data_IF_194356630368
#
_entry.id   IF_194356630368
#
_cell.length_a   1.000
_cell.length_b   1.000
_cell.length_c   1.000
_cell.angle_alpha   90.00
_cell.angle_beta   90.00
_cell.angle_gamma   90.00
#
_symmetry.space_group_name_H-M   'P 1'
#
loop_
_entity.id
_entity.type
_entity.pdbx_description
1 polymer ?
#
# COMPACT_ATOMS: atom_id res chain seq x y z
N UNK A 1 6.47 22.55 -16.28
CA UNK A 1 6.22 21.75 -14.60
C UNK A 1 5.00 21.50 -14.21
N UNK A 2 3.86 22.28 -14.16
CA UNK A 2 2.60 21.94 -14.46
C UNK A 2 1.26 20.95 -15.39
N UNK A 3 2.04 21.02 -16.36
CA UNK A 3 1.26 20.00 -17.35
C UNK A 3 2.23 18.70 -17.09
N UNK A 4 2.80 18.00 -16.36
CA UNK A 4 3.47 16.83 -16.38
C UNK A 4 2.34 16.27 -15.30
N UNK A 5 2.61 17.13 -14.15
CA UNK A 5 1.92 16.83 -12.88
C UNK A 5 0.35 16.39 -12.66
N UNK A 6 -0.45 16.89 -13.81
CA UNK A 6 -1.67 16.75 -14.45
C UNK A 6 -1.58 15.42 -15.19
N UNK A 7 -0.88 15.17 -15.87
CA UNK A 7 -0.83 13.65 -16.51
C UNK A 7 -1.00 12.51 -15.79
N UNK A 8 0.42 12.52 -15.03
CA UNK A 8 0.05 11.59 -13.94
C UNK A 8 -0.67 11.40 -13.07
N UNK A 9 -1.04 12.49 -12.77
CA UNK A 9 -2.05 12.77 -11.61
C UNK A 9 -3.83 11.64 -12.24
N UNK A 10 -4.17 11.85 -13.52
CA UNK A 10 -5.15 11.53 -14.58
C UNK A 10 -4.80 9.92 -14.41
N UNK A 11 -3.23 9.30 -14.38
CA UNK A 11 -3.12 7.56 -14.61
C UNK A 11 -3.36 7.17 -12.97
N UNK A 12 -2.94 7.91 -12.05
CA UNK A 12 -2.99 7.62 -10.52
C UNK A 12 -4.30 7.58 -10.04
N UNK A 13 -5.35 8.29 -10.45
CA UNK A 13 -6.74 8.66 -10.64
C UNK A 13 -7.74 7.71 -10.60
N UNK A 14 -7.43 7.23 -11.58
CA UNK A 14 -7.97 6.46 -12.46
C UNK A 14 -7.82 4.17 -11.54
N UNK A 15 -6.39 4.51 -11.51
CA UNK A 15 -5.89 3.19 -10.67
C UNK A 15 -6.33 3.47 -9.16
N UNK A 16 -6.63 4.32 -8.52
CA UNK A 16 -7.42 4.68 -7.27
C UNK A 16 -8.98 3.97 -7.47
N UNK A 17 -9.76 4.77 -8.58
CA UNK A 17 -10.97 4.73 -8.34
C UNK A 17 -11.00 3.23 -8.45
N UNK A 18 -10.07 2.48 -9.64
CA UNK A 18 -10.55 1.21 -10.06
C UNK A 18 -10.35 0.28 -8.99
N UNK A 19 -9.21 0.36 -8.14
CA UNK A 19 -9.16 -0.59 -7.12
C UNK A 19 -10.36 -0.27 -5.89
N UNK A 20 -10.57 0.98 -5.71
CA UNK A 20 -11.59 1.03 -4.37
C UNK A 20 -13.11 0.61 -5.24
N UNK A 21 -13.07 0.65 -6.10
CA UNK A 21 -14.29 -0.04 -6.99
C UNK A 21 -14.02 -1.78 -6.54
N UNK A 22 -12.78 -2.13 -7.08
CA UNK A 22 -12.98 -3.63 -6.26
C UNK A 22 -13.01 -3.90 -4.91
N UNK A 23 -12.40 -3.44 -4.36
CA UNK A 23 -12.36 -3.18 -2.77
C UNK A 23 -13.79 -2.88 -2.47
N UNK A 24 -14.36 -2.44 -2.74
CA UNK A 24 -15.78 -2.01 -2.37
C UNK A 24 -16.51 -3.75 -2.77
N UNK A 25 -16.37 -4.23 -4.35
CA UNK A 25 -17.03 -5.25 -4.09
C UNK A 25 -16.11 -6.65 -3.27
N UNK A 26 -15.21 -6.86 -2.77
CA UNK A 26 -14.68 -7.83 -2.34
C UNK A 26 -13.73 -7.30 -1.08
N UNK A 27 -14.43 -6.48 -0.41
CA UNK A 27 -13.55 -6.23 1.44
C UNK A 27 -12.74 -7.18 2.40
N UNK A 28 -13.18 -8.57 2.05
CA UNK A 28 -12.65 -9.48 2.32
C UNK A 28 -11.39 -9.69 1.87
N UNK A 29 -11.11 -9.44 0.62
CA UNK A 29 -9.26 -9.06 0.50
C UNK A 29 -8.49 -8.01 0.81
N UNK A 30 -8.96 -6.92 1.55
CA UNK A 30 -8.28 -6.25 2.12
C UNK A 30 -7.21 -6.35 3.11
N UNK A 31 -7.06 -7.61 3.84
CA UNK A 31 -6.17 -8.05 4.35
C UNK A 31 -4.85 -8.96 3.66
N UNK A 32 -5.23 -9.09 2.84
CA UNK A 32 -4.56 -9.85 1.68
C UNK A 32 -3.76 -9.12 0.70
N UNK A 33 -4.49 -7.86 0.35
CA UNK A 33 -4.10 -6.71 -0.24
C UNK A 33 -2.78 -5.98 0.86
N UNK A 34 -2.97 -5.83 1.67
CA UNK A 34 -2.08 -5.15 2.80
C UNK A 34 -0.47 -6.19 2.59
N UNK A 35 -0.96 -7.37 3.34
CA UNK A 35 0.52 -8.73 3.29
C UNK A 35 0.72 -8.79 1.68
N UNK A 36 0.26 -8.47 0.88
CA UNK A 36 0.95 -8.74 -0.52
C UNK A 36 1.81 -7.39 -0.73
N UNK A 37 1.33 -5.95 -0.45
CA UNK A 37 2.49 -5.06 -0.75
C UNK A 37 3.60 -5.17 0.53
N UNK A 38 3.18 -5.80 1.36
CA UNK A 38 4.32 -5.59 2.89
C UNK A 38 5.54 -6.69 2.39
N UNK A 39 4.94 -7.70 1.76
CA UNK A 39 5.67 -9.42 1.32
C UNK A 39 6.64 -8.76 0.78
N UNK A 40 6.24 -8.01 -0.67
CA UNK A 40 6.83 -7.03 -1.86
C UNK A 40 8.04 -6.41 -1.60
N UNK A 41 7.63 -5.84 -0.38
CA UNK A 41 8.58 -4.47 -0.68
C UNK A 41 9.88 -5.36 0.90
N UNK A 42 9.35 -6.54 2.07
CA UNK A 42 10.16 -6.99 2.54
C UNK A 42 11.19 -7.79 2.18
N UNK A 43 11.62 -7.92 0.97
CA UNK A 43 12.65 -9.05 0.26
C UNK A 43 13.73 -7.73 0.06
N UNK A 44 13.52 -6.81 0.25
CA UNK A 44 14.96 -5.99 0.34
C UNK A 44 15.36 -6.06 1.27
N UNK A 45 17.01 -6.50 0.54
CA UNK A 45 18.50 -6.68 1.23
C UNK A 45 18.82 -4.53 1.14
N UNK A 46 19.96 -4.40 1.93
CA UNK A 46 19.91 -3.11 2.04
C UNK A 46 21.62 -3.60 1.44
N UNK A 47 22.26 -4.49 1.90
CA UNK A 47 23.95 -4.88 1.68
C UNK A 47 23.76 -4.96 0.20
N UNK A 48 22.93 -6.02 -0.68
CA UNK A 48 23.20 -6.12 -1.71
C UNK A 48 22.61 -5.14 -2.98
N UNK A 49 21.37 -4.39 -2.21
CA UNK A 49 20.42 -3.49 -2.77
C UNK A 49 19.59 -4.28 -3.93
N UNK A 50 19.04 -5.37 -3.15
CA UNK A 50 18.23 -6.30 -4.00
C UNK A 50 16.66 -6.49 -3.20
N UNK A 51 15.76 -6.95 -4.27
CA UNK A 51 14.44 -6.87 -3.72
C UNK A 51 13.56 -5.49 -3.06
N UNK A 52 12.27 -6.17 -2.44
CA UNK A 52 11.85 -4.33 -2.30
C UNK A 52 10.62 -4.21 -2.83
N UNK A 53 9.73 -3.29 -3.16
CA UNK A 53 8.41 -2.78 -4.15
C UNK A 53 8.76 -3.22 -5.74
N UNK A 54 8.88 -4.42 -5.57
CA UNK A 54 9.04 -4.15 -7.77
C UNK A 54 8.43 -5.47 -8.25
N UNK A 55 7.02 -5.90 -7.50
CA UNK A 55 6.18 -6.52 -8.21
C UNK A 55 7.10 -8.16 -8.72
N UNK A 56 7.84 -8.11 -7.98
CA UNK A 56 8.21 -9.79 -7.64
C UNK A 56 7.63 -10.99 -7.50
N UNK A 57 6.71 -10.58 -7.02
CA UNK A 57 5.56 -11.41 -5.53
C UNK A 57 4.69 -12.12 -6.54
N UNK A 58 4.32 -11.31 -7.80
CA UNK A 58 3.90 -11.76 -8.66
C UNK A 58 3.91 -12.92 -9.78
N UNK A 59 5.34 -13.22 -9.36
CA UNK A 59 5.79 -14.52 -10.32
C UNK A 59 5.47 -15.73 -9.54
N UNK A 60 4.91 -16.86 -9.97
CA UNK A 60 4.53 -17.88 -9.73
C UNK A 60 5.66 -18.36 -8.84
N UNK A 61 7.02 -18.66 -8.75
CA UNK A 61 7.83 -19.07 -7.65
C UNK A 61 8.10 -18.34 -6.76
N UNK A 62 7.48 -17.04 -6.84
CA UNK A 62 7.51 -15.99 -5.19
C UNK A 62 6.35 -16.28 -4.66
N UNK A 63 5.19 -15.69 -5.48
CA UNK A 63 3.52 -16.11 -4.57
C UNK A 63 3.02 -18.18 -4.52
N UNK A 64 3.86 -18.52 -4.35
CA UNK A 64 3.47 -19.67 -3.92
C UNK A 64 4.79 -20.26 -3.00
N UNK A 65 5.16 -19.31 -2.34
CA UNK A 65 6.23 -19.59 -0.95
C UNK A 65 5.28 -19.77 -0.10
N UNK A 66 5.72 -20.46 1.49
CA UNK A 66 4.97 -20.22 2.38
C UNK A 66 4.01 -18.88 3.27
N UNK A 67 5.39 -17.91 3.01
CA UNK A 67 4.77 -17.16 3.29
C UNK A 67 3.71 -15.84 2.61
N UNK A 68 3.51 -16.67 1.28
CA UNK A 68 2.25 -15.22 0.43
C UNK A 68 1.57 -16.63 0.19
N UNK A 69 1.42 -18.07 1.04
CA UNK A 69 -0.09 -18.51 1.14
C UNK A 69 -1.21 -17.34 1.39
N UNK A 70 -1.99 -17.69 0.63
CA UNK A 70 -3.36 -17.13 0.91
C UNK A 70 -3.85 -15.86 -0.21
N UNK A 71 -2.46 -15.25 -0.94
CA UNK A 71 -2.21 -13.74 -1.76
C UNK A 71 -2.57 -13.87 -3.12
N UNK A 72 -3.02 -15.44 -3.48
CA UNK A 72 -3.08 -15.50 -5.05
C UNK A 72 -4.41 -14.62 -5.36
N UNK A 73 -5.79 -14.61 -4.61
CA UNK A 73 -7.03 -14.24 -5.16
C UNK A 73 -6.48 -12.88 -4.83
N UNK A 74 -5.73 -11.85 -3.74
CA UNK A 74 -5.66 -10.80 -3.85
C UNK A 74 -5.31 -10.19 -5.31
N UNK A 75 -3.64 -11.09 -5.58
CA UNK A 75 -3.12 -10.63 -6.75
C UNK A 75 -3.93 -10.94 -8.07
N UNK A 76 -5.03 -12.01 -8.77
CA UNK A 76 -5.88 -12.15 -9.23
C UNK A 76 -6.70 -10.93 -9.34
N UNK A 77 -6.79 -10.88 -8.27
CA UNK A 77 -8.04 -8.74 -8.37
C UNK A 77 -6.99 -8.15 -9.27
N UNK A 78 -5.27 -7.72 -8.55
CA UNK A 78 -5.17 -7.02 -9.28
C UNK A 78 -4.37 -7.10 -10.72
N UNK A 79 -4.77 -8.51 -11.03
CA UNK A 79 -3.85 -8.38 -12.25
C UNK A 79 -5.66 -8.25 -13.69
N UNK A 80 -6.37 -8.77 -12.84
CA UNK A 80 -7.87 -7.72 -13.18
C UNK A 80 -7.76 -6.34 -13.72
N UNK A 81 -7.47 -5.66 -12.87
CA UNK A 81 -7.25 -4.12 -12.49
C UNK A 81 -6.62 -3.64 -13.20
N UNK A 82 -5.39 -4.20 -13.44
CA UNK A 82 -4.46 -4.07 -14.55
C UNK A 82 -4.48 -3.93 -16.11
N UNK A 83 -5.14 -4.77 -16.34
CA UNK A 83 -5.92 -5.29 -17.57
C UNK A 83 -6.98 -3.98 -17.85
N UNK A 84 -7.46 -3.75 -17.33
CA UNK A 84 -8.44 -2.22 -17.44
C UNK A 84 -7.89 -1.50 -17.69
N UNK A 85 -7.12 -0.91 -16.36
CA UNK A 85 -6.40 0.27 -16.66
C UNK A 85 -5.60 0.60 -17.87
N UNK A 86 -4.46 -0.52 -18.53
CA UNK A 86 -3.64 -0.55 -19.63
C UNK A 86 -4.61 -0.50 -20.64
N UNK A 87 -5.89 -1.21 -21.23
CA UNK A 87 -6.47 -0.43 -22.02
C UNK A 87 -6.55 0.59 -22.39
N UNK A 88 -7.35 1.50 -21.49
CA UNK A 88 -7.45 2.74 -21.67
C UNK A 88 -5.43 3.94 -21.91
N UNK A 89 -4.97 3.07 -20.37
CA UNK A 89 -3.69 4.36 -20.10
C UNK A 89 -3.06 4.68 -21.66
N UNK A 90 -2.62 5.68 -21.48
CA UNK A 90 -2.45 6.84 -22.44
C UNK A 90 -0.77 6.89 -22.49
N UNK A 91 -0.37 6.31 -21.39
CA UNK A 91 1.39 6.83 -21.24
C UNK A 91 2.34 5.42 -20.59
N UNK A 92 1.39 4.48 -21.91
CA UNK A 92 2.04 2.60 -21.36
C UNK A 92 1.34 1.92 -20.32
N UNK A 93 1.97 0.57 -19.92
CA UNK A 93 0.87 -0.15 -19.56
C UNK A 93 1.44 0.00 -17.95
N UNK A 94 1.09 0.14 -17.12
CA UNK A 94 1.21 0.44 -15.43
C UNK A 94 1.66 -1.04 -15.22
N UNK A 95 3.24 -0.49 -13.86
CA UNK A 95 3.88 -1.69 -13.68
C UNK A 95 3.47 -2.63 -12.23
N UNK A 96 3.48 -3.75 -12.05
CA UNK A 96 2.82 -4.32 -11.25
C UNK A 96 3.03 -4.00 -10.03
N UNK A 97 4.32 -3.56 -9.74
CA UNK A 97 5.26 -3.00 -8.56
C UNK A 97 4.09 -1.39 -8.35
N UNK A 98 4.09 -0.57 -9.24
CA UNK A 98 2.81 0.59 -8.90
C UNK A 98 1.59 0.25 -8.04
N UNK A 99 0.71 -0.82 -9.00
CA UNK A 99 -0.77 -1.75 -8.59
C UNK A 99 -0.58 -1.81 -7.61
N UNK A 100 0.34 -2.98 -7.27
CA UNK A 100 0.20 -3.33 -5.57
C UNK A 100 0.19 -2.45 -4.87
N UNK A 101 1.14 -1.62 -4.84
CA UNK A 101 1.73 -0.10 -3.60
C UNK A 101 0.57 0.40 -3.76
N UNK A 102 -0.55 0.95 -5.08
CA UNK A 102 -1.87 1.69 -4.69
C UNK A 102 -2.82 0.96 -4.46
N UNK A 103 -2.98 -0.36 -4.70
CA UNK A 103 -4.05 -1.01 -3.99
C UNK A 103 -3.64 -1.09 -2.39
N UNK A 104 -2.88 -1.28 -2.34
CA UNK A 104 -2.37 -1.05 -0.59
C UNK A 104 -2.80 -0.01 0.35
N UNK A 105 -2.60 1.26 -0.80
CA UNK A 105 -3.20 2.49 0.18
C UNK A 105 -4.30 2.78 0.02
N UNK A 106 -5.26 2.09 -1.14
CA UNK A 106 -6.61 2.11 -1.38
C UNK A 106 -7.09 1.12 -0.17
N UNK A 107 -6.51 0.25 0.15
CA UNK A 107 -6.90 -0.78 0.95
C UNK A 107 -7.20 0.11 2.83
N UNK A 108 -5.98 0.36 2.58
CA UNK A 108 -5.62 1.19 3.88
C UNK A 108 -6.69 2.66 4.22
N UNK A 109 -7.15 3.09 2.94
CA UNK A 109 -7.79 4.22 3.45
C UNK A 109 -9.60 3.81 3.32
N UNK A 110 -9.82 2.40 2.64
CA UNK A 110 -10.80 1.93 3.03
C UNK A 110 -10.86 1.34 4.60
N UNK A 111 -9.99 0.65 4.99
CA UNK A 111 -9.93 0.12 6.38
C UNK A 111 -10.38 1.79 7.72
N UNK A 112 -9.50 3.17 7.33
CA UNK A 112 -10.19 4.11 7.77
C UNK A 112 -11.14 4.78 7.92
N UNK A 113 -11.89 4.26 6.80
CA UNK A 113 -13.39 4.76 6.55
C UNK A 113 -14.31 3.98 7.10
N UNK A 114 -14.00 2.92 7.34
CA UNK A 114 -14.61 1.41 7.87
C UNK A 114 -14.74 2.31 9.45
N UNK A 115 -13.59 2.69 9.99
CA UNK A 115 -13.32 2.45 11.10
C UNK A 115 -13.88 3.78 11.65
N UNK A 116 -14.28 4.91 10.84
CA UNK A 116 -15.21 6.13 10.94
C UNK A 116 -16.16 5.95 10.80
N UNK A 117 -16.98 5.45 9.76
CA UNK A 117 -18.47 4.32 9.85
C UNK A 117 -18.63 3.89 11.42
N UNK A 118 -18.12 3.42 11.76
CA UNK A 118 -18.26 2.21 13.13
C UNK A 118 -18.30 3.43 14.31
N UNK A 119 -17.03 4.37 14.22
CA UNK A 119 -17.47 5.35 15.19
C UNK A 119 -18.85 6.35 15.19
N UNK A 120 -19.26 6.75 14.04
CA UNK A 120 -20.66 7.29 13.69
C UNK A 120 -22.12 6.42 14.02
N UNK A 121 -21.66 4.95 14.76
CA UNK A 121 -22.64 4.04 14.81
C UNK A 121 -23.40 3.31 13.41
N UNK A 122 -22.23 3.08 12.65
CA UNK A 122 -22.83 2.29 11.24
C UNK A 122 -23.27 3.76 10.06
N UNK A 123 -23.55 4.72 10.78
CA UNK A 123 -24.12 5.41 9.73
C UNK A 123 -22.94 5.89 8.53
N UNK A 124 -23.36 5.44 7.55
CA UNK A 124 -22.32 5.55 6.00
C UNK A 124 -22.31 6.97 5.55
N UNK A 125 -23.21 8.04 5.99
CA UNK A 125 -23.32 9.47 5.07
C UNK A 125 -22.11 10.45 6.09
N UNK A 126 -22.86 10.05 7.70
CA UNK A 126 -21.67 10.78 8.58
C UNK A 126 -20.55 9.74 8.56
N UNK A 127 -19.99 9.13 8.71
CA UNK A 127 -18.94 8.33 8.44
C UNK A 127 -18.16 8.75 7.86
N UNK A 128 -18.55 9.05 6.23
CA UNK A 128 -17.76 9.53 5.13
C UNK A 128 -17.74 10.92 5.39
N UNK A 129 -18.70 11.63 5.81
CA UNK A 129 -18.17 13.23 5.79
C UNK A 129 -17.16 13.55 7.35
N UNK A 130 -16.99 12.43 8.41
CA UNK A 130 -15.88 12.27 9.33
C UNK A 130 -14.69 12.15 8.59
N UNK A 131 -14.58 10.90 7.80
CA UNK A 131 -13.47 10.79 7.01
C UNK A 131 -12.87 11.60 6.34
N UNK A 132 -13.63 12.30 5.84
CA UNK A 132 -13.29 13.46 4.64
C UNK A 132 -12.62 14.27 5.39
N UNK A 133 -13.10 14.66 6.58
CA UNK A 133 -12.62 16.37 7.46
C UNK A 133 -11.29 15.71 8.07
N UNK A 134 -11.10 14.00 8.96
CA UNK A 134 -10.12 13.72 9.65
C UNK A 134 -9.33 12.40 8.88
N UNK A 135 -9.46 12.14 7.59
CA UNK A 135 -8.90 10.30 7.27
C UNK A 135 -7.56 10.67 6.64
N UNK A 136 -6.97 11.81 7.35
CA UNK A 136 -5.39 11.93 6.88
C UNK A 136 -5.15 12.48 5.32
N UNK A 137 -5.65 12.44 4.39
CA UNK A 137 -5.66 12.71 2.79
C UNK A 137 -4.67 13.52 2.91
N UNK A 138 -3.62 14.61 3.15
CA UNK A 138 -2.97 15.12 3.20
C UNK A 138 -1.61 14.71 3.65
N UNK A 139 -1.63 13.70 4.04
CA UNK A 139 -0.69 12.72 4.42
C UNK A 139 -0.31 12.06 3.34
N UNK A 140 -1.02 11.43 2.43
CA UNK A 140 -0.67 10.89 1.10
C UNK A 140 0.31 11.37 0.07
N UNK A 141 0.29 12.79 0.09
CA UNK A 141 1.06 13.55 -1.05
C UNK A 141 2.39 13.47 -1.28
N UNK A 142 3.64 12.53 -0.13
CA UNK A 142 4.52 12.03 -0.22
C UNK A 142 4.25 10.71 -1.02
N UNK A 143 3.89 10.16 -0.68
CA UNK A 143 3.03 8.55 -1.16
C UNK A 143 2.55 8.45 -2.82
N UNK A 144 2.06 9.62 -3.00
CA UNK A 144 1.16 9.86 -4.95
C UNK A 144 2.37 10.05 -5.59
N UNK A 145 3.75 10.91 -4.96
CA UNK A 145 4.33 10.79 -5.69
C UNK A 145 5.28 10.01 -6.13
N UNK A 146 5.18 8.92 -5.10
CA UNK A 146 6.05 7.58 -5.18
C UNK A 146 5.64 6.88 -6.20
N UNK A 147 5.80 7.57 -7.65
CA UNK A 147 4.55 6.35 -8.65
C UNK A 147 5.96 6.44 -9.81
N UNK A 148 6.01 5.46 -10.14
CA UNK A 148 6.82 4.98 -11.81
C UNK A 148 8.02 3.77 -11.23
N UNK A 149 7.14 3.33 -10.53
CA UNK A 149 8.36 2.12 -9.87
C UNK A 149 8.75 1.04 -11.30
N UNK A 150 9.66 0.63 -11.06
CA UNK A 150 10.07 -0.95 -12.15
C UNK A 150 9.74 -1.69 -12.01
N UNK A 151 9.03 -2.98 -12.77
CA UNK A 151 8.98 -4.56 -12.59
C UNK A 151 9.98 -5.26 -12.72
N UNK A 152 10.72 -6.21 -11.21
CA UNK A 152 10.93 -7.58 -11.70
C UNK A 152 11.26 -8.54 -12.45
N UNK A 153 11.71 -8.75 -13.12
CA UNK A 153 11.47 -10.01 -14.17
C UNK A 153 11.50 -11.32 -13.63
N UNK A 154 12.44 -11.39 -12.51
CA UNK A 154 12.70 -12.21 -12.09
C UNK A 154 12.80 -12.43 -10.41
N UNK A 155 11.94 -14.09 -9.71
CA UNK A 155 11.80 -13.47 -8.07
C UNK A 155 12.63 -13.19 -7.35
N UNK A 156 12.41 -12.34 -6.38
CA UNK A 156 13.03 -12.12 -5.64
C UNK A 156 13.79 -12.94 -4.37
N UNK A 157 14.87 -12.97 -4.04
CA UNK A 157 15.67 -14.08 -3.50
C UNK A 157 15.14 -14.50 -1.86
N UNK A 158 14.64 -15.82 -2.07
CA UNK A 158 14.20 -16.75 -1.07
C UNK A 158 14.66 -16.34 0.61
N UNK A 159 13.88 -16.65 1.42
CA UNK A 159 14.17 -16.28 3.06
C UNK A 159 14.12 -15.05 3.72
N UNK A 160 13.71 -14.13 2.70
CA UNK A 160 14.33 -12.95 3.22
C UNK A 160 12.78 -12.19 3.95
N UNK A 161 11.57 -13.30 3.81
CA UNK A 161 10.39 -12.12 4.26
C UNK A 161 9.95 -13.45 5.41
N UNK A 162 9.46 -13.30 6.61
CA UNK A 162 8.67 -14.13 7.50
C UNK A 162 8.19 -14.67 6.99
N UNK A 163 7.32 -15.58 7.67
CA UNK A 163 5.96 -16.04 7.60
C UNK A 163 5.12 -15.60 8.93
N UNK A 164 4.62 -14.61 8.75
CA UNK A 164 3.78 -13.40 9.74
C UNK A 164 2.78 -14.11 10.57
N UNK A 165 2.13 -15.34 10.59
CA UNK A 165 1.64 -15.56 11.12
C UNK A 165 1.78 -16.99 12.13
N UNK A 166 2.81 -17.21 12.00
CA UNK A 166 3.80 -18.16 13.21
C UNK A 166 5.06 -17.53 13.42
N UNK A 167 5.83 -16.65 12.81
CA UNK A 167 6.76 -15.83 12.82
C UNK A 167 6.84 -15.47 14.59
N UNK A 168 7.86 -15.37 15.09
CA UNK A 168 7.98 -14.82 16.79
C UNK A 168 8.04 -13.32 16.63
N UNK A 169 7.70 -12.57 17.33
CA UNK A 169 7.82 -11.10 17.63
C UNK A 169 9.78 -10.53 17.32
N UNK A 170 10.64 -11.61 17.77
CA UNK A 170 11.86 -11.23 17.86
C UNK A 170 12.15 -11.12 15.90
N UNK A 171 11.90 -12.24 15.54
CA UNK A 171 11.68 -12.36 13.92
C UNK A 171 11.03 -11.23 12.78
N UNK A 172 10.10 -10.60 13.43
CA UNK A 172 9.61 -9.52 12.96
C UNK A 172 10.16 -8.20 13.08
N UNK A 173 11.02 -7.99 14.60
CA UNK A 173 11.29 -6.94 14.77
C UNK A 173 13.03 -6.48 14.08
N UNK A 174 13.54 -8.13 13.58
CA UNK A 174 14.84 -7.74 13.15
C UNK A 174 14.75 -7.75 11.98
N UNK A 175 13.64 -8.44 11.27
CA UNK A 175 13.21 -7.92 9.37
C UNK A 175 12.86 -6.85 9.08
N UNK A 176 12.32 -6.14 10.70
CA UNK A 176 11.90 -4.34 10.07
C UNK A 176 13.42 -3.68 10.54
N UNK A 177 14.19 -4.11 11.39
CA UNK A 177 15.25 -3.11 11.09
C UNK A 177 16.14 -3.72 10.12
N UNK A 178 16.23 -4.94 9.38
CA UNK A 178 17.20 -5.20 8.42
C UNK A 178 16.81 -3.93 7.18
N UNK A 179 15.52 -3.50 6.95
CA UNK A 179 15.31 -3.18 6.14
C UNK A 179 15.26 -1.55 6.60
N UNK A 180 15.82 -1.21 7.43
CA UNK A 180 16.05 0.29 8.26
C UNK A 180 14.43 0.95 8.83
N UNK A 181 13.77 -0.15 9.63
CA UNK A 181 12.34 0.37 10.18
C UNK A 181 12.98 -0.01 11.58
N UNK A 182 11.91 -0.20 12.67
CA UNK A 182 12.52 -0.55 14.19
C UNK A 182 10.53 -0.92 14.23
N UNK A 183 10.91 -1.16 15.83
CA UNK A 183 9.54 -1.77 16.49
C UNK A 183 8.34 -0.90 16.50
N UNK A 184 8.40 0.78 16.49
CA UNK A 184 7.45 1.45 15.88
C UNK A 184 7.15 0.83 14.92
N UNK A 185 7.37 0.49 13.78
CA UNK A 185 6.98 0.32 12.45
C UNK A 185 5.72 -0.71 12.59
N UNK A 186 6.97 -1.48 12.98
CA UNK A 186 6.27 -3.28 13.79
C UNK A 186 4.70 -2.70 14.16
N UNK A 187 4.35 -2.18 14.86
CA UNK A 187 3.40 -1.67 16.24
C UNK A 187 2.52 -1.09 14.90
N UNK A 188 2.94 0.28 14.38
CA UNK A 188 1.80 0.58 13.48
C UNK A 188 1.43 0.00 12.38
N UNK A 189 2.02 -0.82 11.76
CA UNK A 189 1.13 -2.05 10.90
C UNK A 189 1.30 -2.85 11.43
N UNK A 190 0.46 -3.19 12.23
CA UNK A 190 -0.23 -4.35 13.06
C UNK A 190 -1.32 -4.62 11.64
N UNK A 191 -1.98 -3.93 11.02
CA UNK A 191 -3.18 -4.53 10.65
C UNK A 191 -2.05 -5.54 9.11
N UNK A 192 -0.93 -5.18 8.39
CA UNK A 192 -0.25 -5.68 7.47
C UNK A 192 0.13 -7.69 7.63
N UNK A 193 0.31 -7.84 9.16
CA UNK A 193 0.56 -9.33 9.35
C UNK A 193 -0.48 -10.30 9.54
N UNK A 194 -1.70 -9.63 9.03
CA UNK A 194 -2.61 -10.58 8.98
C UNK A 194 -4.71 -10.34 9.43
N UNK A 195 -5.66 -11.39 9.10
CA UNK A 195 -6.70 -10.30 9.13
C UNK A 195 -7.31 -10.35 10.52
N UNK A 196 -6.43 -10.23 11.08
CA UNK A 196 -7.16 -9.89 12.88
C UNK A 196 -5.59 -9.10 13.70
N UNK A 197 -5.94 -7.92 13.30
CA UNK A 197 -5.27 -7.23 14.03
C UNK A 197 -4.96 -7.09 15.59
N UNK A 198 -6.07 -7.29 15.88
CA UNK A 198 -6.68 -7.36 17.56
C UNK A 198 -5.61 -8.43 18.24
N UNK A 199 -5.75 -9.27 17.50
CA UNK A 199 -4.88 -11.00 17.76
C UNK A 199 -3.12 -10.97 17.59
N UNK A 200 -3.09 -9.98 16.57
CA UNK A 200 -1.35 -9.16 16.20
C UNK A 200 -0.90 -8.39 17.19
N UNK A 201 -1.88 -7.52 17.68
CA UNK A 201 -1.18 -6.72 18.88
C UNK A 201 -1.07 -7.41 19.95
N UNK A 202 -2.02 -7.83 20.24
CA UNK A 202 -1.82 -9.05 21.71
C UNK A 202 -0.86 -9.36 21.94
N UNK A 203 0.07 -10.56 20.63
CA UNK A 203 0.94 -10.73 20.24
C UNK A 203 2.18 -9.83 20.49
N UNK A 204 1.74 -8.69 19.91
CA UNK A 204 3.06 -7.67 20.05
C UNK A 204 3.13 -6.87 21.32
N UNK A 205 2.59 -6.58 21.91
CA UNK A 205 2.68 -6.11 23.62
C UNK A 205 3.21 -7.17 24.73
N UNK A 206 3.05 -8.14 24.23
CA UNK A 206 4.10 -9.02 24.79
C UNK A 206 5.70 -8.97 25.24
N UNK A 207 6.07 -7.69 24.02
CA UNK A 207 7.57 -7.61 23.71
C UNK A 207 7.38 -6.16 24.51
N UNK A 208 8.53 -6.05 24.61
CA UNK A 208 8.67 -4.80 25.47
C UNK A 208 8.79 -3.27 24.52
N UNK A 209 9.60 -3.59 23.84
CA UNK A 209 9.99 -2.77 22.90
C UNK A 209 9.05 -2.32 21.72
N UNK A 210 8.26 -3.35 21.46
CA UNK A 210 6.84 -3.27 20.93
C UNK A 210 5.85 -2.77 21.85
N UNK A 211 5.61 -2.95 22.91
CA UNK A 211 4.26 -2.28 23.76
C UNK A 211 4.25 -0.83 23.52
N UNK A 212 5.14 -0.19 24.19
CA UNK A 212 4.99 1.46 24.23
C UNK A 212 3.96 1.82 22.96
N UNK A 213 4.39 0.99 22.00
CA UNK A 213 4.03 1.31 20.50
C UNK A 213 2.32 1.32 20.19
N UNK A 214 2.88 -0.10 20.54
CA UNK A 214 1.11 -0.60 20.27
C UNK A 214 0.18 0.39 21.37
N UNK A 215 0.27 0.23 22.15
CA UNK A 215 -0.45 0.89 23.26
C UNK A 215 -0.68 2.45 22.46
N UNK A 216 0.22 3.04 22.42
CA UNK A 216 0.00 4.35 21.70
C UNK A 216 -0.91 4.34 20.69
N UNK A 217 -0.75 3.02 19.81
CA UNK A 217 -1.79 3.24 18.60
C UNK A 217 -3.39 2.82 18.91
N UNK A 218 -3.56 2.32 19.90
CA UNK A 218 -4.86 1.32 20.18
C UNK A 218 -5.13 3.05 21.15
N UNK A 219 -4.63 3.80 21.83
CA UNK A 219 -5.15 5.46 22.57
C UNK A 219 -5.50 6.23 21.62
N UNK A 220 -4.86 6.07 19.85
CA UNK A 220 -5.07 6.90 19.21
C UNK A 220 -6.25 6.57 18.32
N UNK A 221 -6.14 5.02 18.19
CA UNK A 221 -7.56 4.32 17.27
C UNK A 221 -8.97 5.03 18.27
N UNK A 222 -8.99 4.81 19.73
CA UNK A 222 -10.27 5.12 20.49
C UNK A 222 -10.24 6.56 20.06
N UNK A 223 -9.57 7.64 20.03
CA UNK A 223 -9.98 8.68 19.56
C UNK A 223 -10.94 8.91 18.05
N UNK A 224 -11.76 9.90 17.76
CA UNK A 224 -12.30 10.17 16.60
C UNK A 224 -11.62 10.59 15.65
N UNK A 225 -10.33 10.84 15.68
CA UNK A 225 -9.68 11.13 14.57
C UNK A 225 -8.85 10.38 14.16
N UNK A 226 -8.25 9.72 15.42
CA UNK A 226 -6.75 9.00 15.16
C UNK A 226 -5.82 9.24 14.16
N UNK A 227 -5.44 10.52 14.48
CA UNK A 227 -4.33 10.83 13.74
C UNK A 227 -3.02 10.22 14.03
N UNK A 228 -2.97 10.08 15.19
CA UNK A 228 -1.35 9.70 15.46
C UNK A 228 -1.10 8.33 14.45
N UNK A 229 -2.56 7.26 15.05
CA UNK A 229 -1.95 5.64 13.83
C UNK A 229 -2.08 6.00 12.86
N UNK A 230 -2.97 7.11 12.08
CA UNK A 230 -3.16 6.66 10.82
C UNK A 230 -2.03 7.58 10.09
N UNK A 231 -1.16 8.91 10.29
CA UNK A 231 -0.20 9.65 10.20
C UNK A 231 1.01 8.99 10.15
N UNK A 232 1.05 7.89 11.06
CA UNK A 232 2.64 7.15 11.61
C UNK A 232 2.73 6.00 10.74
N UNK A 233 1.32 5.87 10.16
CA UNK A 233 1.06 4.60 9.22
C UNK A 233 1.48 4.61 8.15
N UNK A 234 0.82 5.60 7.26
CA UNK A 234 1.46 6.32 5.78
C UNK A 234 2.59 6.61 5.89
N UNK A 235 3.24 7.01 6.95
CA UNK A 235 4.66 7.44 7.41
C UNK A 235 5.59 5.97 6.72
N UNK A 236 5.26 5.48 7.92
CA UNK A 236 5.50 3.45 7.48
C UNK A 236 5.31 3.43 5.99
N UNK A 237 4.36 3.53 5.47
CA UNK A 237 3.89 2.58 4.77
C UNK A 237 4.64 3.11 3.47
N UNK A 238 4.67 4.20 3.49
CA UNK A 238 5.34 5.47 2.23
C UNK A 238 6.57 4.89 2.15
N UNK A 239 7.59 4.88 3.44
CA UNK A 239 8.80 4.53 3.33
C UNK A 239 9.37 3.28 2.72
N UNK A 240 8.06 2.17 3.32
CA UNK A 240 8.26 0.87 2.43
C UNK A 240 8.17 0.64 1.44
N UNK A 241 7.25 1.63 0.66
CA UNK A 241 6.84 1.13 -0.63
C UNK A 241 7.84 1.91 -1.76
N UNK A 242 9.09 2.05 -1.70
CA UNK A 242 9.94 2.66 -2.22
C UNK A 242 11.46 2.22 -2.33
N UNK A 243 11.52 1.23 -1.19
CA UNK A 243 12.83 0.44 -0.52
C UNK A 243 13.47 -0.24 -2.01
N UNK A 244 14.87 0.50 -1.89
CA UNK A 244 15.46 0.10 -3.04
C UNK A 244 14.98 0.26 -4.98
N UNK A 245 14.21 1.24 -4.84
CA UNK A 245 12.92 1.90 -6.11
C UNK A 245 13.91 2.86 -6.38
N UNK A 246 13.82 3.20 -7.86
CA UNK A 246 14.26 4.20 -8.34
C UNK A 246 13.19 4.99 -9.42
N UNK A 247 12.40 5.78 -8.48
CA UNK A 247 11.26 6.16 -9.14
C UNK A 247 11.52 6.90 -10.53
N UNK A 248 11.07 6.60 -11.58
CA UNK A 248 10.50 7.61 -13.01
C UNK A 248 9.86 8.43 -13.07
N UNK A 249 9.98 9.65 -12.20
CA UNK A 249 8.97 10.89 -11.73
C UNK A 249 8.12 11.02 -13.30
N UNK A 250 9.00 10.83 -14.94
CA UNK A 250 8.17 10.60 -16.21
C UNK A 250 7.49 9.85 -16.25
N UNK A 251 7.33 8.44 -16.11
CA UNK A 251 6.58 7.15 -16.22
C UNK A 251 4.85 7.80 -16.05
N UNK A 252 4.60 7.21 -17.10
CA UNK A 252 3.26 7.21 -17.71
C UNK A 252 2.63 8.76 -18.42
N UNK A 253 3.57 9.47 -18.48
CA UNK A 253 3.66 10.38 -19.03
C UNK A 253 3.39 10.07 -20.54
N UNK A 254 3.05 11.40 -21.28
CA UNK A 254 2.18 11.45 -22.75
C UNK A 254 2.34 12.38 -23.18
N UNK A 255 2.81 12.94 -25.27
CA UNK A 255 3.05 13.81 -25.43
C UNK A 255 1.44 14.55 -25.48
N UNK A 256 1.75 15.84 -25.08
CA UNK A 256 0.30 16.87 -25.22
C UNK A 256 -0.48 17.04 -26.38
N UNK A 257 -1.62 17.06 -26.53
CA UNK A 257 -2.00 17.25 -28.29
C UNK A 257 -2.13 18.77 -28.42
N UNK A 258 -1.15 18.98 -28.95
CA UNK A 258 -1.27 20.58 -29.39
C UNK A 258 -2.61 20.84 -30.14
N UNK A 259 -3.40 21.84 -29.43
CA UNK A 259 -4.43 21.99 -30.27
C UNK A 259 -3.93 23.04 -31.52
N UNK A 260 -4.47 22.68 -32.50
CA UNK A 260 -4.24 23.51 -34.08
C UNK A 260 -5.50 24.33 -34.12
N UNK A 261 -4.95 25.86 -33.80
CA UNK A 261 -5.74 26.65 -33.68
C UNK A 261 -6.07 27.02 -34.88
N UNK A 262 -5.69 26.79 -35.83
CA UNK A 262 -5.94 27.15 -37.64
C UNK A 262 -7.36 25.82 -37.81
N UNK A 263 -7.69 25.31 -37.11
CA UNK A 263 -9.06 24.21 -37.45
C UNK A 263 -10.12 24.52 -35.99
N UNK A 264 -9.91 25.64 -35.38
CA UNK A 264 -11.10 26.20 -34.81
C UNK A 264 -11.85 26.73 -35.59
N UNK A 265 -12.64 26.79 -36.59
CA UNK A 265 -13.59 27.70 -36.92
C UNK A 265 -14.15 28.74 -36.28
N UNK A 266 -14.00 29.82 -35.98
CA UNK A 266 -14.61 30.64 -34.99
C UNK A 266 -15.92 30.88 -35.66
#
# INVERSE_FOLDING_TARGET
MYTQDVINFTCLSHCRLNSESLLQAKPELVPSLLTLALNDAMTYDKATKTGGPNGSIRLSAEISRPENSGLSAALDLLVEAKKEIDSYSKGGPLSFADLIQIAASQALKKTFLDAAIAKTGGNQEKGRTLYSAYGSSGQWGFFDKIFGRDDAQEPDPEGRVPQWSTASVQEMKDKFISVGLGPRQVAVMSAFFGPDQAATEEKLIADPDCRPWVEKYQRSRETVSRTDYEVDLITAVTKLSYLGQKINYEAYTYPKQKINLGKLKL
#
